data_IF_711560688160
#
_entry.id   IF_711560688160
#
_cell.length_a   1.000
_cell.length_b   1.000
_cell.length_c   1.000
_cell.angle_alpha   90.00
_cell.angle_beta   90.00
_cell.angle_gamma   90.00
#
_symmetry.space_group_name_H-M   'P 1'
#
loop_
_entity.id
_entity.type
_entity.pdbx_description
1 polymer ?
#
# COMPACT_ATOMS: atom_id res chain seq x y z
N UNK A 1 4.72 9.07 -9.94
CA UNK A 1 3.88 9.76 -9.93
C UNK A 1 2.41 8.91 -10.06
N UNK A 2 1.52 8.98 -9.47
CA UNK A 2 0.18 8.26 -9.59
C UNK A 2 -0.40 8.88 -10.95
N UNK A 3 -0.98 8.17 -11.99
CA UNK A 3 -1.67 8.51 -12.92
C UNK A 3 -3.16 7.91 -12.74
N UNK A 4 -3.68 8.50 -11.86
CA UNK A 4 -5.27 7.73 -11.52
C UNK A 4 -6.51 7.31 -12.20
N UNK A 5 -6.80 7.67 -13.74
CA UNK A 5 -7.38 7.31 -14.21
C UNK A 5 -6.87 6.00 -15.33
N UNK A 6 -5.71 6.16 -15.57
CA UNK A 6 -5.00 4.95 -16.32
C UNK A 6 -4.43 3.93 -15.83
N UNK A 7 -4.31 4.23 -14.09
CA UNK A 7 -4.07 3.27 -13.22
C UNK A 7 -2.13 2.60 -13.41
N UNK A 8 -1.35 3.55 -13.67
CA UNK A 8 -0.23 3.32 -14.13
C UNK A 8 0.56 4.65 -12.97
N UNK A 9 1.68 3.50 -12.15
CA UNK A 9 2.89 4.27 -11.87
C UNK A 9 4.31 4.31 -12.13
N UNK A 10 4.45 5.61 -12.06
CA UNK A 10 5.54 6.15 -13.23
C UNK A 10 6.79 5.98 -11.84
N UNK A 11 7.70 5.33 -11.74
CA UNK A 11 8.93 5.44 -11.05
C UNK A 11 9.85 6.41 -12.26
N UNK A 12 10.24 7.43 -11.37
CA UNK A 12 11.16 8.63 -12.70
C UNK A 12 12.35 8.35 -11.97
N UNK A 13 13.76 8.03 -12.56
CA UNK A 13 14.79 8.62 -11.95
C UNK A 13 15.34 9.72 -12.77
N UNK A 14 16.05 10.58 -11.60
CA UNK A 14 15.84 11.73 -11.52
C UNK A 14 17.58 12.25 -11.80
N UNK A 15 17.99 11.65 -11.69
CA UNK A 15 19.92 11.41 -11.94
C UNK A 15 20.18 12.58 -13.35
N UNK A 16 19.30 12.17 -14.09
CA UNK A 16 19.30 12.88 -15.49
C UNK A 16 18.34 13.62 -15.88
N UNK A 17 18.11 14.75 -15.74
CA UNK A 17 17.05 15.59 -16.15
C UNK A 17 16.34 15.97 -18.14
N UNK A 18 17.98 15.82 -18.30
CA UNK A 18 17.80 15.92 -20.06
C UNK A 18 17.91 14.43 -20.36
N UNK A 19 18.19 13.16 -20.04
CA UNK A 19 17.82 12.02 -20.35
C UNK A 19 16.81 11.19 -19.84
N UNK A 20 15.92 11.90 -19.24
CA UNK A 20 14.60 11.08 -18.52
C UNK A 20 14.52 9.80 -18.59
N UNK A 21 14.89 9.06 -17.60
CA UNK A 21 14.26 6.96 -17.57
C UNK A 21 13.12 7.55 -16.62
N UNK A 22 11.94 6.80 -17.41
CA UNK A 22 10.47 6.43 -16.20
C UNK A 22 10.39 4.54 -16.75
N UNK A 23 10.51 4.29 -15.92
CA UNK A 23 9.99 2.68 -16.03
C UNK A 23 7.78 3.27 -15.71
N UNK A 24 7.24 3.19 -16.30
CA UNK A 24 5.78 2.63 -16.33
C UNK A 24 5.70 1.30 -16.05
N UNK A 25 4.54 1.48 -14.78
CA UNK A 25 4.05 0.18 -14.01
C UNK A 25 2.75 -0.04 -14.43
N UNK A 26 2.08 -0.62 -14.83
CA UNK A 26 0.33 -1.33 -14.53
C UNK A 26 0.53 -1.36 -13.49
N UNK A 27 -0.73 -0.80 -12.90
CA UNK A 27 -1.39 -1.15 -11.22
C UNK A 27 -2.75 -1.59 -11.71
N UNK A 28 -3.61 -1.13 -10.81
CA UNK A 28 -5.06 -0.88 -11.09
C UNK A 28 -6.07 0.55 -11.11
N UNK A 29 -6.47 1.19 -11.75
CA UNK A 29 -6.89 2.15 -11.86
C UNK A 29 -7.92 2.45 -10.56
N UNK A 30 -7.90 4.15 -10.65
CA UNK A 30 -8.11 5.27 -9.47
C UNK A 30 -6.88 4.99 -8.24
N UNK A 31 -5.53 4.98 -8.85
CA UNK A 31 -4.66 5.42 -7.95
C UNK A 31 -4.93 6.56 -7.25
N UNK A 32 -4.67 6.31 -5.75
CA UNK A 32 -4.94 7.74 -4.94
C UNK A 32 -3.83 8.20 -4.28
N UNK A 33 -3.63 7.16 -2.98
CA UNK A 33 -2.89 7.59 -1.66
C UNK A 33 -2.36 6.98 -1.33
N UNK A 34 -0.84 6.21 -0.53
CA UNK A 34 -0.48 5.52 -0.10
C UNK A 34 1.06 5.52 0.48
N UNK A 35 2.11 4.72 1.03
CA UNK A 35 3.55 5.00 2.00
C UNK A 35 3.93 3.79 1.35
N UNK A 36 5.28 3.86 2.13
CA UNK A 36 6.12 3.00 2.10
C UNK A 36 5.91 2.08 3.21
N UNK A 37 6.23 0.76 3.27
CA UNK A 37 6.01 -0.22 4.33
C UNK A 37 7.84 -0.15 4.74
N UNK A 38 7.77 -0.81 6.37
CA UNK A 38 8.30 0.18 7.28
C UNK A 38 10.28 -0.04 6.75
N UNK A 39 10.76 -1.26 5.64
CA UNK A 39 12.09 -1.03 5.11
C UNK A 39 11.95 0.22 3.91
N UNK A 40 11.61 0.80 3.51
CA UNK A 40 11.40 1.68 2.81
C UNK A 40 11.45 1.27 1.43
N UNK A 41 10.91 0.03 1.34
CA UNK A 41 11.45 -0.84 -0.48
C UNK A 41 10.06 -0.91 -1.23
N UNK A 42 9.19 -1.29 -0.50
CA UNK A 42 7.88 -1.51 -1.17
C UNK A 42 6.95 -0.38 -0.83
N UNK A 43 6.32 0.25 -1.95
CA UNK A 43 5.61 1.37 -2.31
C UNK A 43 4.11 0.60 -2.08
N UNK A 44 3.02 0.72 -1.23
CA UNK A 44 1.68 0.51 -0.90
C UNK A 44 0.75 1.57 -1.33
N UNK A 45 -0.11 1.48 -2.31
CA UNK A 45 -0.86 2.99 -3.10
C UNK A 45 -2.16 1.84 -3.01
N UNK A 46 -3.46 2.87 -2.54
CA UNK A 46 -4.88 2.73 -2.69
C UNK A 46 -5.02 2.33 -4.19
N UNK A 47 -5.63 1.79 -5.02
CA UNK A 47 -6.49 1.55 -5.87
C UNK A 47 -8.27 2.15 -5.22
N UNK A 48 -8.46 2.97 -4.94
CA UNK A 48 -9.40 2.94 -4.05
C UNK A 48 -10.92 2.64 -4.57
N UNK A 49 -11.16 3.03 -5.88
CA UNK A 49 -12.89 2.88 -6.24
C UNK A 49 -12.15 0.97 -6.78
N UNK A 50 -11.55 0.64 -7.16
CA UNK A 50 -10.95 -0.44 -7.59
C UNK A 50 -10.91 -1.62 -6.14
N UNK A 51 -11.02 -1.56 -5.18
CA UNK A 51 -11.52 -2.05 -3.46
C UNK A 51 -9.77 -2.47 -3.39
N UNK A 52 -8.23 -2.15 -3.84
CA UNK A 52 -7.22 -2.71 -4.09
C UNK A 52 -6.40 -2.09 -3.07
N UNK A 53 -5.12 -2.72 -3.02
CA UNK A 53 -4.10 -2.13 -2.68
C UNK A 53 -2.92 -2.63 -3.59
N UNK A 54 -2.23 -1.72 -4.53
CA UNK A 54 -0.94 -2.42 -4.98
C UNK A 54 0.15 -1.88 -4.88
N UNK A 55 0.91 -2.86 -4.86
CA UNK A 55 2.17 -3.22 -3.88
C UNK A 55 3.44 -3.09 -4.89
N UNK A 56 4.19 -2.24 -5.02
CA UNK A 56 5.47 -2.12 -6.17
C UNK A 56 6.72 -2.32 -5.19
N UNK A 57 7.36 -3.33 -5.96
CA UNK A 57 9.12 -3.43 -5.36
C UNK A 57 9.80 -2.45 -6.10
N UNK A 58 10.11 -0.99 -5.69
CA UNK A 58 10.61 -0.21 -6.47
C UNK A 58 12.32 -0.57 -6.32
N UNK A 59 12.56 -1.25 -5.84
CA UNK A 59 14.02 -1.88 -5.76
C UNK A 59 14.05 -2.43 -7.11
N UNK A 60 12.90 -3.18 -7.54
CA UNK A 60 13.11 -4.21 -9.13
C UNK A 60 12.05 -3.07 -9.90
N UNK A 61 11.69 -2.02 -10.05
CA UNK A 61 10.60 -1.43 -10.79
C UNK A 61 9.68 -2.14 -11.15
N UNK A 62 9.04 -2.72 -10.66
CA UNK A 62 7.93 -3.91 -10.97
C UNK A 62 6.54 -4.29 -9.59
N UNK A 63 5.54 -4.50 -10.42
CA UNK A 63 4.13 -4.50 -9.38
C UNK A 63 4.29 -5.77 -9.01
N UNK A 64 4.25 -5.95 -7.42
CA UNK A 64 4.19 -7.14 -6.93
C UNK A 64 3.11 -8.11 -6.77
N UNK A 65 2.40 -7.06 -6.29
CA UNK A 65 1.19 -8.07 -5.67
C UNK A 65 -0.02 -6.64 -6.15
N UNK A 66 -1.35 -6.92 -6.55
CA UNK A 66 -2.36 -6.55 -5.90
C UNK A 66 -3.75 -7.00 -4.97
N UNK A 67 -3.68 -6.32 -3.86
CA UNK A 67 -4.35 -7.25 -3.19
C UNK A 67 -5.82 -6.32 -3.08
N UNK A 68 -6.51 -7.56 -2.37
CA UNK A 68 -8.47 -7.15 -2.52
C UNK A 68 -8.64 -6.16 -0.60
N UNK A 69 -8.91 -5.56 -0.92
CA UNK A 69 -9.49 -4.89 0.65
C UNK A 69 -10.71 -4.23 0.21
N UNK A 70 -11.15 -4.06 2.25
CA UNK A 70 -12.62 -3.40 1.82
C UNK A 70 -12.85 -2.47 0.97
N UNK A 71 -14.22 -1.89 1.04
CA UNK A 71 -14.87 -0.90 0.33
C UNK A 71 -13.83 0.46 0.04
N UNK A 72 -13.70 1.16 -0.25
CA UNK A 72 -12.85 2.70 -0.43
C UNK A 72 -11.76 2.48 0.57
N UNK A 73 -10.62 1.92 0.09
CA UNK A 73 -9.40 2.41 1.23
C UNK A 73 -9.07 3.51 1.02
N UNK A 74 -8.37 3.85 2.20
CA UNK A 74 -8.08 5.79 2.47
C UNK A 74 -7.20 5.71 3.44
N UNK A 75 -5.89 4.84 3.29
CA UNK A 75 -4.31 5.04 3.77
C UNK A 75 -3.94 6.10 4.73
N UNK A 76 -3.96 6.96 3.99
CA UNK A 76 -3.13 8.87 3.98
C UNK A 76 -1.78 7.82 3.26
N UNK A 77 -0.72 7.87 4.47
CA UNK A 77 0.30 7.05 4.24
C UNK A 77 0.31 5.37 4.86
N UNK A 78 -0.44 4.89 5.51
CA UNK A 78 -0.74 3.56 6.23
C UNK A 78 0.11 4.16 7.55
N UNK A 79 -0.02 2.70 8.35
CA UNK A 79 0.61 2.78 9.44
C UNK A 79 1.05 1.73 9.43
N UNK A 80 2.31 1.59 9.81
CA UNK A 80 3.49 0.14 9.57
C UNK A 80 3.80 -0.58 11.22
N UNK A 81 3.43 -1.49 11.57
CA UNK A 81 3.84 -2.12 13.30
C UNK A 81 4.61 -3.60 12.73
N UNK A 82 4.75 -4.21 14.39
CA UNK A 82 5.06 -5.60 14.01
C UNK A 82 4.08 -6.37 14.63
N UNK A 83 3.26 -6.83 14.23
CA UNK A 83 1.85 -7.66 14.42
C UNK A 83 2.46 -8.73 15.38
N UNK A 84 2.23 -9.08 16.97
CA UNK A 84 2.96 -10.09 17.52
C UNK A 84 2.60 -11.40 16.95
N UNK A 85 1.83 -11.75 15.75
CA UNK A 85 1.59 -13.04 15.32
C UNK A 85 2.19 -13.28 13.86
N UNK A 86 2.25 -12.09 12.83
CA UNK A 86 2.20 -12.04 11.73
C UNK A 86 3.50 -11.35 11.32
N UNK A 87 4.22 -11.21 12.29
CA UNK A 87 5.19 -10.21 12.16
C UNK A 87 5.20 -8.32 11.21
N UNK A 88 6.15 -7.92 10.35
CA UNK A 88 5.68 -6.49 9.71
C UNK A 88 4.28 -6.36 9.10
N UNK A 89 3.86 -5.89 9.49
CA UNK A 89 2.65 -5.18 8.63
C UNK A 89 2.28 -3.68 8.51
N UNK A 90 1.49 -3.41 7.14
CA UNK A 90 1.02 -1.90 6.83
C UNK A 90 -0.30 -1.83 6.84
N UNK A 91 -0.85 -1.07 7.56
CA UNK A 91 -2.68 -1.29 7.64
C UNK A 91 -2.66 -0.07 7.05
N UNK A 92 -4.72 -0.15 6.30
CA UNK A 92 -5.59 0.64 5.88
C UNK A 92 -6.76 0.68 6.32
N UNK A 93 -7.06 1.92 6.45
CA UNK A 93 -8.72 2.05 7.25
C UNK A 93 -9.16 2.46 5.69
N UNK A 94 -10.84 2.36 5.70
CA UNK A 94 -11.55 2.63 4.34
C UNK A 94 -13.01 3.57 5.19
N UNK A 95 -12.71 3.81 3.74
CA UNK A 95 -14.42 5.21 3.73
C UNK A 95 -15.35 4.58 3.85
N UNK A 96 -15.47 3.46 2.64
CA UNK A 96 -16.84 2.82 2.39
C UNK A 96 -17.04 1.92 3.68
N UNK A 97 -16.59 1.46 4.37
CA UNK A 97 -16.83 0.33 5.92
C UNK A 97 -16.06 1.31 6.80
N UNK A 98 -15.94 -0.23 8.05
CA UNK A 98 -15.52 0.38 9.25
C UNK A 98 -14.55 -0.40 9.88
N UNK A 99 -13.66 -1.11 8.50
CA UNK A 99 -12.77 -2.14 8.71
C UNK A 99 -11.67 -1.55 8.52
N UNK A 100 -10.56 -2.09 9.12
CA UNK A 100 -9.15 -1.71 9.24
C UNK A 100 -8.21 -2.94 8.98
N UNK A 101 -7.60 -3.36 7.32
CA UNK A 101 -7.05 -4.16 6.50
C UNK A 101 -5.66 -4.16 7.22
N UNK A 102 -4.78 -5.19 7.19
CA UNK A 102 -3.37 -5.48 7.60
C UNK A 102 -3.03 -6.20 6.91
N UNK A 103 -1.68 -5.45 6.16
CA UNK A 103 -1.49 -6.12 5.17
C UNK A 103 0.25 -6.63 5.73
N UNK A 104 0.56 -8.16 5.86
CA UNK A 104 2.00 -8.20 5.32
C UNK A 104 2.60 -8.13 4.53
N UNK A 105 3.96 -7.26 5.17
CA UNK A 105 5.34 -6.73 4.49
C UNK A 105 6.64 -7.32 4.22
N UNK A 106 6.55 -8.59 4.92
CA UNK A 106 7.88 -9.50 5.01
C UNK A 106 8.00 -10.43 4.05
N UNK A 107 8.14 -10.29 2.68
CA UNK A 107 8.72 -11.71 1.64
C UNK A 107 9.43 -12.39 2.11
N UNK A 108 10.52 -12.11 2.97
CA UNK A 108 11.78 -12.98 3.69
C UNK A 108 11.53 -13.81 4.38
N UNK A 109 11.32 -13.03 5.78
CA UNK A 109 11.15 -14.08 6.77
C UNK A 109 9.39 -14.16 7.10
N UNK A 110 8.78 -13.78 6.87
CA UNK A 110 7.26 -13.93 6.98
C UNK A 110 6.44 -14.14 5.68
N UNK A 111 6.98 -15.39 5.25
CA UNK A 111 6.75 -15.49 3.35
C UNK A 111 4.97 -15.78 3.18
N UNK A 112 4.61 -16.73 4.18
CA UNK A 112 3.14 -17.33 3.92
C UNK A 112 1.95 -16.02 4.61
N UNK A 113 2.55 -14.48 5.14
CA UNK A 113 1.90 -14.10 5.11
C UNK A 113 2.10 -12.52 4.23
N UNK A 114 3.17 -12.53 3.72
CA UNK A 114 3.63 -11.45 2.51
C UNK A 114 2.18 -11.31 1.56
N UNK A 115 2.24 -10.01 1.47
CA UNK A 115 1.10 -9.62 0.34
C UNK A 115 -0.35 -10.14 0.55
N UNK A 116 -0.74 -10.65 1.59
CA UNK A 116 -2.34 -10.90 1.91
C UNK A 116 -2.55 -9.71 2.66
N UNK A 117 -3.94 -9.77 3.18
CA UNK A 117 -5.00 -9.39 4.26
C UNK A 117 -4.97 -10.46 5.59
N UNK A 118 -3.81 -10.62 6.33
CA UNK A 118 -3.46 -11.42 7.27
C UNK A 118 -4.51 -11.07 8.37
N UNK A 119 -4.87 -10.38 8.68
CA UNK A 119 -6.18 -9.60 9.58
C UNK A 119 -7.43 -8.57 9.21
N UNK A 120 -8.39 -8.41 9.60
CA UNK A 120 -9.18 -7.34 9.19
C UNK A 120 -9.90 -6.79 10.79
N UNK A 121 -10.17 -5.55 11.20
CA UNK A 121 -9.92 -5.30 12.45
C UNK A 121 -11.42 -4.11 12.15
N UNK A 122 -12.32 -4.15 13.13
CA UNK A 122 -13.40 -3.13 12.75
C UNK A 122 -13.00 -1.58 13.64
N UNK A 123 -13.20 -0.97 13.06
CA UNK A 123 -12.81 0.36 13.77
C UNK A 123 -13.99 1.31 14.61
N UNK A 124 -13.99 2.39 14.15
CA UNK A 124 -15.51 3.21 15.12
C UNK A 124 -16.67 3.12 14.34
N UNK A 125 -16.31 3.35 12.99
CA UNK A 125 -17.25 3.91 11.68
C UNK A 125 -16.41 3.32 11.07
N UNK A 126 -17.19 3.88 9.06
CA UNK A 126 -17.33 4.36 7.98
C UNK A 126 -16.54 5.41 8.29
N UNK A 127 -15.71 5.85 6.64
CA UNK A 127 -15.67 7.24 6.72
C UNK A 127 -14.16 7.49 7.02
N UNK A 128 -13.07 6.49 7.83
CA UNK A 128 -11.70 6.57 8.16
C UNK A 128 -10.55 7.31 6.91
N UNK A 129 -9.98 8.03 7.00
CA UNK A 129 -9.47 9.03 5.99
C UNK A 129 -7.88 8.50 6.23
N UNK A 130 -7.35 8.36 7.67
CA UNK A 130 -5.93 8.10 8.06
C UNK A 130 -6.17 7.43 9.41
N UNK A 131 -5.08 6.50 9.47
CA UNK A 131 -4.48 5.61 10.43
C UNK A 131 -2.87 6.05 10.62
N UNK A 132 -2.62 6.14 11.85
CA UNK A 132 -1.48 6.78 12.28
C UNK A 132 -1.10 5.14 13.51
N UNK A 133 0.35 4.99 13.77
CA UNK A 133 0.75 4.89 14.72
C UNK A 133 2.69 5.15 14.93
N UNK A 134 3.61 5.05 15.62
CA UNK A 134 4.75 5.21 15.63
C UNK A 134 5.37 3.92 16.40
N UNK A 135 6.70 4.01 16.27
CA UNK A 135 7.50 2.47 16.59
C UNK A 135 7.54 3.25 18.37
N UNK A 136 7.64 3.76 18.99
CA UNK A 136 7.72 4.19 20.44
C UNK A 136 6.51 4.26 21.06
N UNK A 137 5.20 3.91 20.30
CA UNK A 137 4.03 3.93 20.88
C UNK A 137 3.68 2.90 21.66
#
# INVERSE_FOLDING_TARGET
>A
VNVKETGKILLVEYKDLENLEVTEIGAARFLHDGGWESSGRYFMVAANQSNKIAVVDTKRGKLEKLIEVDKIPHPGRGANFVHPKFGPVWATGHLGSLKISLIGTDPVKHKENAWKVVQVLDGQSGGNLFIKTHPNS
#
